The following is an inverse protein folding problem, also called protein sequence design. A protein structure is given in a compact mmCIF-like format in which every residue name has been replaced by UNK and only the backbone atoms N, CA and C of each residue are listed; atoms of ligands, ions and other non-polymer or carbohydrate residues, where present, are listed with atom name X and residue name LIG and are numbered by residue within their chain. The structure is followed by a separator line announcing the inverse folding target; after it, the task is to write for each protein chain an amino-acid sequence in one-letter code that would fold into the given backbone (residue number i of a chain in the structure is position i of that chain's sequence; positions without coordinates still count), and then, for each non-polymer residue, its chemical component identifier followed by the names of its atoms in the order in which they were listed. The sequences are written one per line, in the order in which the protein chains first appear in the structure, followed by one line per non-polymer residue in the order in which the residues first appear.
data_IF_699576400529
#
_entry.id   IF_699576400529
#
_cell.length_a   1.000
_cell.length_b   1.000
_cell.length_c   1.000
_cell.angle_alpha   90.00
_cell.angle_beta   90.00
_cell.angle_gamma   90.00
#
_symmetry.space_group_name_H-M   'P 1'
#
loop_
_entity.id
_entity.type
_entity.pdbx_description
1 polymer ?
#
# COMPACT_ATOMS: atom_id res chain seq x y z
N UNK A 1 5.52 20.53 -5.12
CA UNK A 1 5.29 19.77 -5.45
C UNK A 1 5.18 18.32 -4.57
N UNK A 2 4.65 17.03 -5.20
CA UNK A 2 4.54 15.54 -5.21
C UNK A 2 5.10 15.32 -6.10
N UNK A 3 5.99 14.12 -5.76
CA UNK A 3 7.13 13.45 -6.62
C UNK A 3 5.82 11.44 -6.25
N UNK A 4 5.04 11.38 -6.94
CA UNK A 4 4.17 10.26 -7.24
C UNK A 4 5.12 8.78 -7.39
N UNK A 5 4.78 7.70 -6.56
CA UNK A 5 5.31 6.26 -7.12
C UNK A 5 6.94 6.39 -7.21
N UNK A 6 8.00 6.31 -6.44
CA UNK A 6 9.02 6.29 -6.96
C UNK A 6 9.78 4.76 -7.41
N UNK A 7 10.20 4.62 -7.77
CA UNK A 7 10.65 3.13 -7.89
C UNK A 7 12.38 3.17 -8.26
N UNK A 8 13.35 4.23 -8.32
CA UNK A 8 14.46 3.76 -8.55
C UNK A 8 15.26 4.63 -7.59
N UNK A 9 16.36 4.19 -7.06
CA UNK A 9 17.39 4.92 -6.30
C UNK A 9 18.17 6.00 -6.74
N UNK A 10 18.24 6.10 -8.11
CA UNK A 10 18.10 7.50 -8.66
C UNK A 10 17.50 8.40 -8.71
N UNK A 11 15.92 8.22 -9.04
CA UNK A 11 14.72 9.06 -8.76
C UNK A 11 14.77 9.75 -7.29
N UNK A 12 15.15 8.99 -6.10
CA UNK A 12 15.24 9.56 -4.85
C UNK A 12 16.29 10.27 -4.77
N UNK A 13 17.88 9.99 -5.40
CA UNK A 13 18.87 10.95 -4.99
C UNK A 13 18.56 12.48 -5.55
N UNK A 14 17.80 12.43 -7.06
CA UNK A 14 17.32 13.63 -8.17
C UNK A 14 16.13 13.96 -7.61
N UNK A 15 15.53 14.24 -6.31
CA UNK A 15 14.41 14.61 -6.06
C UNK A 15 14.42 16.11 -6.38
N UNK A 16 13.60 17.24 -6.37
CA UNK A 16 13.30 18.19 -6.72
C UNK A 16 13.76 18.77 -5.12
N UNK A 17 14.29 20.02 -5.13
CA UNK A 17 14.17 20.69 -3.87
C UNK A 17 12.86 20.89 -3.33
N UNK A 18 12.53 20.70 -1.97
CA UNK A 18 11.33 21.03 -1.26
C UNK A 18 10.35 19.79 -1.81
N UNK A 19 10.40 19.22 -2.36
CA UNK A 19 9.39 17.83 -2.94
C UNK A 19 9.33 16.95 -1.82
N UNK A 20 7.74 16.39 -1.85
CA UNK A 20 7.65 15.62 -1.12
C UNK A 20 7.34 13.90 -2.16
N UNK A 21 7.35 13.07 -1.83
CA UNK A 21 7.41 12.14 -2.43
C UNK A 21 6.53 10.51 -1.72
N UNK A 22 6.51 9.99 -2.29
CA UNK A 22 5.74 8.39 -2.00
C UNK A 22 6.45 7.18 -2.71
N UNK A 23 6.12 6.19 -1.67
CA UNK A 23 6.57 4.77 -2.87
C UNK A 23 5.38 3.83 -2.72
N UNK A 24 5.23 2.98 -3.56
CA UNK A 24 4.26 1.58 -3.51
C UNK A 24 4.79 0.52 -3.24
N UNK A 25 4.33 -0.11 -2.09
CA UNK A 25 4.82 -1.75 -1.61
C UNK A 25 5.17 -2.74 -2.85
N UNK A 26 4.76 -2.39 -4.14
CA UNK A 26 4.90 -3.66 -5.61
C UNK A 26 6.58 -2.84 -5.73
N UNK A 27 6.96 -1.19 -5.65
CA UNK A 27 8.50 -0.95 -5.47
C UNK A 27 9.36 -1.27 -4.42
N UNK A 28 8.91 -1.57 -2.97
CA UNK A 28 9.43 -1.88 -2.12
C UNK A 28 9.88 -3.32 -2.06
N UNK A 29 8.61 -4.20 -2.58
CA UNK A 29 8.70 -5.95 -2.23
C UNK A 29 8.68 -6.69 -3.52
N UNK A 30 8.59 -6.07 -4.71
CA UNK A 30 8.77 -6.74 -6.00
C UNK A 30 9.55 -6.35 -6.67
N UNK A 31 10.19 -7.26 -7.25
CA UNK A 31 11.49 -6.46 -8.34
C UNK A 31 11.54 -7.87 -9.79
N UNK A 32 12.42 -7.59 -10.50
CA UNK A 32 12.87 -8.02 -11.32
C UNK A 32 12.84 -10.21 -11.35
N UNK A 33 13.39 -10.39 -9.92
CA UNK A 33 13.98 -11.34 -9.92
C UNK A 33 12.93 -12.33 -8.93
N UNK A 34 11.69 -11.75 -8.70
CA UNK A 34 10.63 -12.49 -7.96
C UNK A 34 9.40 -12.01 -8.96
N UNK A 35 9.18 -11.18 -9.53
CA UNK A 35 8.26 -10.45 -10.76
C UNK A 35 8.72 -10.14 -12.06
N UNK A 36 8.63 -10.98 -12.78
CA UNK A 36 9.48 -11.28 -14.31
C UNK A 36 8.28 -10.97 -15.41
N UNK A 37 7.25 -11.68 -15.40
CA UNK A 37 6.41 -12.01 -16.28
C UNK A 37 5.06 -10.96 -16.82
N UNK A 38 4.62 -10.40 -17.96
CA UNK A 38 4.52 -9.17 -18.48
C UNK A 38 3.06 -8.99 -17.71
N UNK A 39 2.25 -9.91 -16.69
CA UNK A 39 1.47 -9.37 -15.90
C UNK A 39 2.03 -8.69 -15.04
N UNK A 40 3.00 -8.35 -14.76
CA UNK A 40 3.80 -7.44 -13.21
C UNK A 40 3.67 -6.47 -14.25
N UNK A 41 3.51 -5.82 -15.75
CA UNK A 41 3.73 -4.62 -15.61
C UNK A 41 3.24 -3.20 -14.91
N UNK A 42 3.82 -2.68 -15.05
CA UNK A 42 3.29 -1.02 -14.44
C UNK A 42 3.98 -0.26 -14.53
N UNK A 43 3.95 1.17 -14.53
CA UNK A 43 4.34 2.15 -14.48
C UNK A 43 4.79 3.33 -13.41
N UNK A 44 5.44 3.67 -12.95
CA UNK A 44 6.83 3.10 -13.06
C UNK A 44 6.96 1.93 -13.38
N UNK A 45 8.02 1.40 -14.20
CA UNK A 45 8.47 -0.29 -14.05
C UNK A 45 9.10 -1.08 -12.68
N UNK A 46 8.73 -2.25 -12.31
CA UNK A 46 9.45 -2.64 -11.28
C UNK A 46 11.29 -2.52 -11.91
N UNK A 47 12.13 -2.66 -10.89
CA UNK A 47 13.10 -2.72 -10.59
C UNK A 47 14.05 -3.65 -10.33
N UNK A 48 15.46 -3.79 -10.11
CA UNK A 48 16.36 -4.69 -9.60
C UNK A 48 16.18 -4.71 -8.11
N UNK A 49 16.64 -5.70 -7.71
CA UNK A 49 16.95 -5.79 -6.01
C UNK A 49 17.85 -4.30 -5.10
N UNK A 50 18.75 -3.76 -5.97
CA UNK A 50 19.40 -2.89 -5.32
C UNK A 50 18.04 -1.36 -5.09
N UNK A 51 17.64 -1.36 -6.30
CA UNK A 51 16.72 -0.39 -6.60
C UNK A 51 15.59 -0.33 -5.09
N UNK A 52 14.68 -1.71 -5.17
CA UNK A 52 14.16 -2.14 -4.22
C UNK A 52 14.88 -1.86 -2.53
N UNK A 53 15.83 -2.37 -2.76
CA UNK A 53 16.89 -2.03 -1.20
C UNK A 53 17.04 -0.52 -0.91
N UNK A 54 17.28 0.62 -1.72
CA UNK A 54 17.32 1.55 -1.29
C UNK A 54 16.54 2.40 -1.18
N UNK A 55 15.22 2.27 -1.96
CA UNK A 55 13.98 2.76 -1.75
C UNK A 55 13.23 2.35 0.19
N UNK A 56 14.00 0.99 0.39
CA UNK A 56 13.09 0.19 1.05
C UNK A 56 13.74 0.99 2.29
N UNK A 57 14.78 1.25 2.38
CA UNK A 57 16.28 2.13 3.59
C UNK A 57 15.15 3.22 3.70
N UNK A 58 15.47 3.94 2.49
CA UNK A 58 15.04 5.28 2.53
C UNK A 58 13.63 5.27 3.25
N UNK A 59 13.09 4.73 2.66
CA UNK A 59 11.57 4.42 3.38
C UNK A 59 11.46 4.45 4.95
N UNK A 60 11.93 3.51 5.06
CA UNK A 60 12.08 2.93 6.35
C UNK A 60 12.60 4.05 7.56
N UNK A 61 13.68 4.72 7.42
CA UNK A 61 14.38 5.97 7.64
C UNK A 61 13.27 7.30 7.29
N UNK A 62 11.85 7.09 6.87
CA UNK A 62 10.84 8.37 6.43
C UNK A 62 12.05 9.33 5.95
N UNK A 63 13.11 9.10 4.94
CA UNK A 63 13.14 9.89 3.52
C UNK A 63 12.19 9.86 2.49
N UNK A 64 11.35 8.92 2.24
CA UNK A 64 10.43 8.60 1.56
C UNK A 64 9.24 8.64 2.61
N UNK A 65 8.08 9.60 2.78
CA UNK A 65 6.97 9.69 3.67
C UNK A 65 5.79 9.27 3.48
N UNK A 66 5.53 9.09 2.43
CA UNK A 66 4.19 8.30 2.29
C UNK A 66 4.38 6.97 1.50
N UNK A 67 3.12 6.00 2.11
CA UNK A 67 3.23 4.97 1.26
C UNK A 67 2.08 5.26 0.34
N UNK A 68 1.63 4.77 -0.36
CA UNK A 68 0.70 4.76 -1.02
C UNK A 68 0.31 3.75 -2.17
N UNK A 69 -0.52 2.87 -2.53
CA UNK A 69 -1.27 1.74 -3.11
C UNK A 69 -0.63 1.57 -4.44
N UNK A 70 -1.13 2.97 -5.42
CA UNK A 70 -0.86 2.78 -6.57
C UNK A 70 -2.33 2.08 -7.43
N UNK A 71 -2.81 1.76 -6.88
CA UNK A 71 -4.14 0.64 -7.03
C UNK A 71 -4.41 0.89 -8.82
N UNK A 72 -3.69 0.04 -9.69
CA UNK A 72 -4.87 0.19 -10.84
C UNK A 72 -5.33 -1.07 -11.59
N UNK A 73 -5.88 -1.82 -10.79
CA UNK A 73 -6.31 -3.29 -11.17
C UNK A 73 -6.96 -3.21 -12.55
N UNK A 74 -6.31 -4.60 -13.56
CA UNK A 74 -6.87 -5.21 -14.72
C UNK A 74 -7.40 -6.91 -14.85
N UNK A 75 -8.14 -7.16 -15.15
CA UNK A 75 -8.13 -8.25 -15.57
C UNK A 75 -7.02 -9.12 -15.88
N UNK A 76 -6.99 -10.67 -15.24
CA UNK A 76 -5.70 -11.63 -15.23
C UNK A 76 -5.55 -11.63 -17.57
N UNK A 77 -6.53 -11.45 -17.79
CA UNK A 77 -6.68 -11.48 -19.67
C UNK A 77 -6.15 -10.30 -20.22
N UNK A 78 -6.60 -9.55 -19.87
CA UNK A 78 -5.68 -7.88 -20.31
C UNK A 78 -4.21 -8.09 -19.87
N UNK A 79 -3.96 -8.68 -18.48
CA UNK A 79 -2.31 -8.81 -18.26
C UNK A 79 -1.69 -9.94 -19.64
N UNK A 80 -2.61 -11.34 -19.57
CA UNK A 80 -1.58 -11.92 -20.69
C UNK A 80 -1.91 -11.32 -21.98
N UNK A 81 -2.16 -10.72 -22.52
CA UNK A 81 -2.77 -10.00 -23.79
C UNK A 81 -0.90 -9.51 -24.20
N UNK A 82 -0.78 -9.54 -26.14
CA UNK A 82 0.31 -9.00 -26.15
C UNK A 82 1.10 -7.61 -25.91
N UNK A 83 -0.23 -7.39 -25.74
CA UNK A 83 -0.09 -5.46 -25.05
C UNK A 83 -0.47 -5.15 -23.68
N UNK A 84 0.10 -6.06 -22.66
CA UNK A 84 -0.78 -5.63 -21.59
C UNK A 84 -0.67 -4.24 -20.99
N UNK A 85 -1.81 -3.51 -20.15
CA UNK A 85 -1.41 -2.43 -19.68
C UNK A 85 -1.00 -2.46 -18.10
N UNK A 86 -0.39 -1.12 -18.23
CA UNK A 86 0.10 -1.19 -17.13
C UNK A 86 -0.32 -1.04 -15.84
N UNK A 87 -0.61 -1.50 -14.89
CA UNK A 87 -0.95 -1.21 -13.58
C UNK A 87 -1.38 -2.70 -12.96
N UNK A 88 -1.24 -2.82 -11.49
CA UNK A 88 -1.65 -3.84 -10.83
C UNK A 88 -2.34 -3.63 -9.57
N UNK A 89 -3.24 -4.55 -8.88
CA UNK A 89 -4.33 -4.63 -7.76
C UNK A 89 -2.71 -4.34 -6.53
N UNK A 90 -4.04 -3.63 -5.68
CA UNK A 90 -2.53 -3.87 -4.21
C UNK A 90 -3.02 -2.98 -3.17
N UNK A 91 -4.09 -2.08 -3.23
CA UNK A 91 -4.96 -1.02 -2.12
C UNK A 91 -5.26 -2.22 -1.25
N UNK A 92 -5.87 -3.74 -1.16
CA UNK A 92 -6.26 -4.31 -0.40
C UNK A 92 -5.13 -5.09 0.57
N UNK A 93 -3.95 -5.59 -0.39
CA UNK A 93 -2.82 -6.02 0.16
C UNK A 93 -1.98 -5.09 0.76
N UNK A 94 -1.31 -3.66 0.66
CA UNK A 94 -0.75 -2.82 0.70
C UNK A 94 -0.72 -3.11 2.43
N UNK A 95 -1.62 -2.90 3.48
CA UNK A 95 -1.35 -2.74 4.32
C UNK A 95 -0.94 -4.00 5.40
N UNK A 96 -1.94 -5.39 4.85
CA UNK A 96 -1.23 -6.54 5.32
C UNK A 96 0.04 -7.10 4.82
N UNK A 97 0.76 -6.72 4.26
CA UNK A 97 2.21 -6.87 3.37
C UNK A 97 3.36 -6.14 4.46
N UNK A 98 3.13 -4.68 4.39
CA UNK A 98 3.35 -3.66 5.32
C UNK A 98 3.47 -4.41 6.30
N UNK A 99 2.48 -4.63 7.04
CA UNK A 99 2.57 -5.30 8.64
C UNK A 99 3.19 -6.76 8.62
N UNK A 100 2.89 -7.24 7.94
CA UNK A 100 3.91 -8.70 7.64
C UNK A 100 5.47 -7.92 8.11
N UNK A 101 5.94 -7.11 7.37
CA UNK A 101 7.67 -6.16 7.54
C UNK A 101 7.24 -5.96 9.21
N UNK A 102 6.68 -6.03 9.62
CA UNK A 102 6.56 -5.13 11.27
C UNK A 102 6.71 -6.55 11.84
N UNK A 103 6.08 -7.64 11.19
CA UNK A 103 5.97 -8.83 12.51
C UNK A 103 7.74 -9.54 12.37
N UNK A 104 8.36 -9.22 10.82
CA UNK A 104 9.27 -9.71 10.80
C UNK A 104 10.47 -8.83 11.05
N UNK A 105 9.97 -7.93 11.93
CA UNK A 105 11.04 -6.35 12.65
C UNK A 105 11.90 -5.86 11.56
N UNK A 106 11.36 -6.31 9.92
CA UNK A 106 11.84 -5.34 9.19
C UNK A 106 11.64 -3.38 9.49
N UNK A 107 10.39 -3.34 9.25
CA UNK A 107 9.70 -2.40 9.62
C UNK A 107 9.27 -1.82 11.22
N UNK A 108 9.47 -0.46 11.69
CA UNK A 108 8.31 -0.17 12.51
C UNK A 108 7.50 0.17 12.62
N UNK A 109 6.30 0.22 13.63
CA UNK A 109 5.04 0.11 13.33
C UNK A 109 4.50 1.19 13.33
N UNK A 110 5.15 2.35 14.27
CA UNK A 110 4.99 3.88 13.84
C UNK A 110 5.35 4.30 13.03
N UNK A 111 6.45 3.97 12.01
CA UNK A 111 7.01 4.26 10.79
C UNK A 111 5.70 3.80 10.22
N UNK A 112 5.51 2.69 10.00
CA UNK A 112 3.71 2.55 9.10
C UNK A 112 2.44 3.10 9.54
N UNK A 113 2.48 3.54 10.36
CA UNK A 113 1.04 3.98 10.79
C UNK A 113 1.44 5.69 10.01
N UNK A 114 2.44 6.26 10.54
CA UNK A 114 2.93 7.17 9.81
C UNK A 114 2.62 7.93 8.54
N UNK A 115 3.69 6.72 7.65
CA UNK A 115 3.45 6.51 6.33
C UNK A 115 2.04 6.34 5.60
N UNK A 116 1.07 5.50 6.19
CA UNK A 116 -0.22 5.46 4.99
C UNK A 116 -1.26 6.22 5.89
N UNK A 117 -1.23 6.88 7.18
CA UNK A 117 -2.28 7.80 7.50
C UNK A 117 -1.78 9.66 8.21
N UNK A 118 -1.11 9.48 8.80
CA UNK A 118 -0.62 10.63 9.21
C UNK A 118 0.05 11.32 8.51
N UNK A 119 1.20 11.18 7.65
CA UNK A 119 1.94 12.27 6.76
C UNK A 119 1.31 12.38 5.56
N UNK A 120 0.38 11.38 4.79
CA UNK A 120 -0.92 11.98 3.72
C UNK A 120 -1.89 13.17 4.36
N UNK A 121 -2.41 12.59 5.88
CA UNK A 121 -3.35 13.96 6.08
C UNK A 121 -2.54 15.11 6.36
N UNK A 122 -0.77 15.02 7.13
CA UNK A 122 -0.93 16.24 6.87
C UNK A 122 -0.35 17.06 5.73
N UNK A 123 0.34 16.37 4.60
CA UNK A 123 0.14 16.78 3.61
C UNK A 123 -1.06 17.41 2.92
N UNK A 124 -1.99 16.71 3.06
CA UNK A 124 -3.32 17.00 2.56
C UNK A 124 -4.36 18.21 3.24
N UNK A 125 -3.77 18.37 4.62
CA UNK A 125 -4.76 19.39 5.15
C UNK A 125 -5.57 19.13 6.06
N UNK A 126 -6.04 17.42 6.03
CA UNK A 126 -6.80 17.15 6.68
C UNK A 126 -6.96 16.37 8.39
N UNK A 127 -7.40 17.02 8.61
CA UNK A 127 -8.24 16.43 10.24
C UNK A 127 -8.38 15.05 10.36
N UNK A 128 -7.78 14.52 10.01
CA UNK A 128 -7.67 12.58 10.35
C UNK A 128 -6.00 12.41 10.16
N UNK A 129 -5.90 11.09 10.60
CA UNK A 129 -4.90 10.11 10.67
C UNK A 129 -4.41 9.67 11.82
N UNK A 130 -5.10 10.37 13.11
CA UNK A 130 -4.59 10.81 14.20
C UNK A 130 -5.33 9.93 15.28
N UNK A 131 -5.15 8.90 15.88
CA UNK A 131 -5.89 8.66 17.37
C UNK A 131 -5.89 9.75 18.71
N UNK A 132 -6.58 10.38 18.13
CA UNK A 132 -6.67 11.64 19.24
C UNK A 132 -8.04 12.79 19.25
N UNK A 133 -8.26 12.68 20.25
CA UNK A 133 -9.61 13.70 20.65
C UNK A 133 -10.46 14.62 19.82
N UNK A 134 -11.21 14.59 19.38
CA UNK A 134 -11.75 15.34 17.99
C UNK A 134 -11.22 14.79 17.04
N UNK A 135 -10.93 14.17 16.75
CA UNK A 135 -10.34 13.28 15.70
C UNK A 135 -11.91 12.20 14.75
N UNK A 136 -12.40 11.94 13.58
CA UNK A 136 -13.15 11.14 13.32
C UNK A 136 -12.18 9.75 13.50
N UNK A 137 -13.12 8.78 14.07
CA UNK A 137 -12.89 7.29 14.40
C UNK A 137 -12.93 6.25 13.25
N UNK A 138 -12.01 6.82 12.52
CA UNK A 138 -11.62 5.65 11.40
C UNK A 138 -10.06 4.42 11.98
N UNK A 139 -10.77 4.18 12.14
CA UNK A 139 -9.90 2.99 13.27
C UNK A 139 -9.53 1.46 12.37
N UNK A 140 -8.54 1.02 12.50
CA UNK A 140 -7.72 -0.60 12.11
C UNK A 140 -7.58 -0.97 13.24
N UNK A 141 -8.27 -2.51 13.74
CA UNK A 141 -7.80 -3.43 14.41
C UNK A 141 -7.03 -4.49 13.77
N UNK A 142 -5.36 -4.89 14.41
CA UNK A 142 -4.90 -6.07 13.51
C UNK A 142 -4.48 -6.60 14.71
N UNK A 143 -4.41 -7.38 14.47
CA UNK A 143 -3.59 -8.98 15.10
C UNK A 143 -2.61 -9.36 14.70
N UNK A 144 -1.21 -8.81 15.25
CA UNK A 144 -0.01 -9.06 14.68
C UNK A 144 0.81 -10.43 14.83
N UNK A 145 -0.26 -11.61 15.48
CA UNK A 145 0.10 -12.50 15.95
C UNK A 145 0.01 -13.87 14.80
N UNK A 146 -1.59 -12.71 13.56
CA UNK A 146 -1.94 -13.85 13.03
C UNK A 146 -1.66 -13.23 11.55
N UNK A 147 -0.36 -13.90 11.65
CA UNK A 147 0.03 -14.30 9.90
C UNK A 147 -0.78 -15.26 9.11
N UNK A 148 -1.20 -15.12 7.84
CA UNK A 148 -1.73 -15.49 7.20
C UNK A 148 -1.19 -15.50 5.48
N UNK A 149 -1.72 -16.53 4.88
CA UNK A 149 -1.18 -16.58 3.05
C UNK A 149 -2.48 -15.36 2.87
N UNK A 150 -2.01 -14.60 1.81
CA UNK A 150 -2.97 -13.45 0.60
C UNK A 150 -3.56 -14.69 -0.10
N UNK A 151 -4.70 -14.96 -0.37
CA UNK A 151 -5.47 -15.81 -0.67
C UNK A 151 -6.30 -15.03 -1.69
N UNK A 152 -6.62 -15.31 -2.89
CA UNK A 152 -7.07 -14.36 -4.58
C UNK A 152 -8.45 -14.47 -3.61
N UNK A 153 -9.15 -15.91 -3.28
CA UNK A 153 -10.30 -16.05 -3.15
C UNK A 153 -10.77 -14.96 -2.12
N UNK A 154 -10.16 -15.09 -1.23
CA UNK A 154 -10.55 -13.59 -0.05
C UNK A 154 -10.63 -11.89 -0.43
N UNK A 155 -9.77 -12.07 -1.78
CA UNK A 155 -9.60 -10.48 -2.20
C UNK A 155 -10.29 -10.08 -2.52
N UNK A 156 -11.60 -8.42 -2.31
CA UNK A 156 -12.72 -7.61 -3.05
C UNK A 156 -12.00 -7.25 -4.22
N UNK A 157 -11.03 -7.24 -5.27
CA UNK A 157 -10.67 -6.55 -6.02
C UNK A 157 -11.41 -7.37 -6.97
N UNK A 158 -12.09 -6.76 -7.95
CA UNK A 158 -12.47 -6.81 -9.37
C UNK A 158 -12.10 -8.26 -10.60
N UNK A 159 -10.63 -7.71 -10.36
CA UNK A 159 -9.00 -7.78 -11.25
C UNK A 159 -9.54 -9.52 -10.71
N UNK A 160 -9.54 -9.85 -9.69
CA UNK A 160 -9.51 -11.52 -9.42
C UNK A 160 -8.28 -12.31 -9.40
N UNK A 161 -6.93 -10.73 -9.11
CA UNK A 161 -6.23 -11.94 -8.95
C UNK A 161 -5.17 -10.85 -8.11
N UNK A 162 -3.73 -11.43 -7.75
CA UNK A 162 -3.10 -10.34 -7.27
C UNK A 162 -1.04 -10.56 -7.48
N UNK A 163 -0.30 -10.05 -7.66
CA UNK A 163 0.89 -10.26 -7.46
C UNK A 163 1.37 -10.97 -6.24
N UNK A 164 0.95 -10.49 -5.34
CA UNK A 164 1.18 -10.96 -3.65
C UNK A 164 0.68 -13.06 -3.46
N UNK A 165 -0.44 -12.88 -4.48
CA UNK A 165 -0.66 -14.64 -3.84
C UNK A 165 0.30 -15.69 -2.84
N UNK A 166 -0.03 -15.94 -1.74
CA UNK A 166 0.82 -17.00 -1.43
C UNK A 166 2.08 -15.97 -0.86
N UNK A 167 1.57 -14.99 -0.58
CA UNK A 167 2.53 -14.00 0.67
C UNK A 167 1.98 -14.12 1.90
N UNK A 168 2.93 -14.00 2.86
CA UNK A 168 2.66 -13.88 4.32
C UNK A 168 2.15 -12.39 4.60
N UNK A 169 0.94 -12.36 5.11
CA UNK A 169 0.39 -11.12 5.41
C UNK A 169 -0.12 -10.93 6.96
N UNK A 170 -0.72 -9.87 6.99
CA UNK A 170 -1.38 -9.36 8.74
C UNK A 170 -2.73 -8.41 8.08
N UNK A 171 -3.58 -9.58 8.21
CA UNK A 171 -5.00 -8.91 8.02
C UNK A 171 -5.83 -8.23 8.91
N UNK A 172 -6.70 -6.93 8.51
CA UNK A 172 -7.33 -6.12 9.65
C UNK A 172 -8.22 -7.23 10.02
N UNK A 173 -8.38 -7.53 11.05
CA UNK A 173 -9.68 -7.93 11.85
C UNK A 173 -11.42 -6.92 12.00
N UNK A 174 -11.00 -5.98 11.97
CA UNK A 174 -11.99 -4.67 11.90
C UNK A 174 -11.20 -3.42 11.37
N UNK A 175 -12.63 -2.80 10.63
CA UNK A 175 -11.96 -1.45 10.32
C UNK A 175 -12.98 -1.14 10.19
N UNK A 176 -13.28 0.58 10.79
CA UNK A 176 -14.39 0.98 11.27
C UNK A 176 -13.53 2.88 10.35
N UNK A 177 -14.90 3.28 10.10
CA UNK A 177 -14.54 4.64 8.91
C UNK A 177 -15.85 5.83 10.50
N UNK A 178 -15.34 6.89 10.64
CA UNK A 178 -16.14 7.72 11.91
C UNK A 178 -16.89 6.91 12.64
N UNK A 179 -16.93 5.78 13.46
CA UNK A 179 -17.15 5.12 14.61
C UNK A 179 -17.98 4.06 13.71
N UNK A 180 -18.22 3.92 12.66
CA UNK A 180 -18.91 2.80 12.28
C UNK A 180 -18.23 1.48 11.55
N UNK A 181 -18.42 0.06 12.21
CA UNK A 181 -18.11 -0.81 11.68
C UNK A 181 -18.47 -1.23 9.96
N UNK A 182 -17.10 -1.13 9.14
CA UNK A 182 -17.19 -1.39 7.41
C UNK A 182 -17.05 -2.59 7.34
N UNK A 183 -15.52 -3.34 7.89
CA UNK A 183 -15.12 -4.83 7.99
C UNK A 183 -14.60 -5.36 8.75
N UNK A 184 -15.08 -6.60 9.02
CA UNK A 184 -14.94 -7.78 10.20
C UNK A 184 -14.17 -8.71 9.30
N UNK A 185 -13.31 -9.74 10.14
CA UNK A 185 -12.96 -10.84 8.96
C UNK A 185 -12.60 -10.68 7.53
N UNK A 186 -12.06 -9.78 7.21
CA UNK A 186 -12.51 -9.39 5.83
C UNK A 186 -13.18 -9.58 5.66
N UNK A 187 -14.89 -9.37 6.09
CA UNK A 187 -15.92 -9.19 5.24
C UNK A 187 -16.63 -7.86 4.85
N UNK A 188 -17.09 -7.59 4.26
CA UNK A 188 -17.78 -6.29 4.05
C UNK A 188 -19.18 -6.29 5.02
N UNK A 189 -19.19 -5.59 5.93
CA UNK A 189 -20.93 -5.09 7.17
C UNK A 189 -21.82 -3.96 6.39
N UNK A 190 -20.66 -3.28 6.53
CA UNK A 190 -21.81 -1.95 5.81
C UNK A 190 -21.30 -1.26 4.12
N UNK A 191 -21.89 -0.99 3.40
CA UNK A 191 -21.60 -0.63 2.29
C UNK A 191 -22.06 0.83 1.94
N UNK A 192 -21.52 2.06 1.37
CA UNK A 192 -21.50 3.29 0.94
C UNK A 192 -20.71 4.60 2.31
N UNK A 193 -21.50 5.34 2.20
CA UNK A 193 -21.80 6.40 3.54
C UNK A 193 -20.03 6.91 3.34
N UNK A 194 -19.27 6.45 2.16
CA UNK A 194 -18.06 7.87 1.95
C UNK A 194 -18.89 9.18 1.72
N UNK A 195 -17.53 10.06 1.86
CA UNK A 195 -17.90 11.72 1.92
C UNK A 195 -16.76 12.04 1.39
N UNK A 196 -16.82 13.27 0.23
CA UNK A 196 -15.87 14.18 -0.10
C UNK A 196 -15.15 14.59 0.76
N UNK A 197 -13.67 14.85 0.72
CA UNK A 197 -13.15 15.39 2.33
C UNK A 197 -12.54 16.68 1.65
N UNK A 198 -12.75 17.37 0.36
CA UNK A 198 -12.60 18.41 -0.65
C UNK A 198 -13.42 19.62 -0.80
N UNK A 199 -14.73 19.16 -0.59
CA UNK A 199 -16.26 20.16 -0.77
C UNK A 199 -16.09 20.83 0.67
#
# INVERSE_FOLDING_TARGET
MHVAHLSTASGLKNLPPLSSTEVCPHHLLLNLDNCSSLDCKVDPPLRNVSDNTILYDAYRSGKIPILASDHAPHTIEEKKSDTPPSGMPGVETMVPLMLQEVVENRLDLGRLVNSMAEAPADRLGLNRGRIEVGQPADLMFVNLDNTVKVDIDNLHSRSNWSPFEDWNAVFPHKVFRRGELISENSQVVSNGGGINLFD
#
